data_IF_536710918972
#
_entry.id   IF_536710918972
#
_cell.length_a   1.000
_cell.length_b   1.000
_cell.length_c   1.000
_cell.angle_alpha   90.00
_cell.angle_beta   90.00
_cell.angle_gamma   90.00
#
_symmetry.space_group_name_H-M   'P 1'
#
loop_
_entity.id
_entity.type
_entity.pdbx_description
1 polymer ?
#
# COMPACT_ATOMS: atom_id res chain seq x y z
N UNK A 1 3.71 -12.61 -4.58
CA UNK A 1 4.45 -12.33 -5.18
C UNK A 1 4.89 -12.41 -6.73
N UNK A 2 5.92 -12.20 -7.25
CA UNK A 2 5.91 -12.85 -8.45
C UNK A 2 5.01 -14.00 -8.96
N UNK A 3 4.91 -14.76 -8.33
CA UNK A 3 4.11 -16.34 -8.41
C UNK A 3 2.37 -15.89 -8.34
N UNK A 4 2.18 -14.81 -7.87
CA UNK A 4 0.98 -14.37 -7.46
C UNK A 4 0.42 -14.88 -5.97
N UNK A 5 1.07 -15.40 -5.34
CA UNK A 5 1.14 -16.02 -3.65
C UNK A 5 1.18 -14.89 -3.06
N UNK A 6 0.08 -14.82 -2.01
CA UNK A 6 -0.04 -13.46 -1.11
C UNK A 6 1.26 -13.71 0.02
N UNK A 7 2.11 -12.45 0.26
CA UNK A 7 3.08 -12.71 1.00
C UNK A 7 2.89 -12.47 2.49
N UNK A 8 1.61 -11.12 2.45
CA UNK A 8 1.10 -10.78 3.84
C UNK A 8 -0.49 -10.51 3.81
N UNK A 9 -1.10 -11.29 4.48
CA UNK A 9 -2.59 -10.86 4.18
C UNK A 9 -2.52 -9.26 5.66
N UNK A 10 -3.35 -8.54 5.33
CA UNK A 10 -3.40 -6.98 5.91
C UNK A 10 -4.94 -7.37 6.78
N UNK A 11 -5.28 -7.85 8.21
CA UNK A 11 -6.89 -6.75 8.49
C UNK A 11 -7.15 -5.73 8.83
N UNK A 12 -8.10 -5.49 8.69
CA UNK A 12 -8.17 -4.12 9.34
C UNK A 12 -9.07 -4.13 10.24
N UNK A 13 -8.92 -3.47 11.57
CA UNK A 13 -9.53 -3.43 12.91
C UNK A 13 -11.03 -2.48 12.54
N UNK A 14 -11.65 -2.34 11.49
CA UNK A 14 -12.15 -1.39 11.65
C UNK A 14 -13.46 -2.00 10.67
N UNK A 15 -14.57 -1.82 10.46
CA UNK A 15 -16.18 -1.91 9.54
C UNK A 15 -17.33 -0.87 9.74
N UNK A 16 -17.49 -1.01 8.96
CA UNK A 16 -18.83 -0.08 9.21
C UNK A 16 -19.16 1.23 9.00
N UNK A 17 -19.82 2.24 9.60
CA UNK A 17 -19.99 3.89 9.02
C UNK A 17 -19.10 4.21 10.57
N UNK A 18 -18.23 5.22 9.73
CA UNK A 18 -17.22 5.63 10.17
C UNK A 18 -17.42 7.14 10.54
N UNK A 19 -17.07 8.16 11.26
CA UNK A 19 -16.58 9.39 10.83
C UNK A 19 -15.36 9.76 10.53
N UNK A 20 -15.48 10.44 9.02
CA UNK A 20 -14.59 10.78 8.28
C UNK A 20 -13.45 11.81 8.40
N UNK A 21 -14.07 12.10 9.70
CA UNK A 21 -12.87 13.49 10.21
C UNK A 21 -12.09 12.94 10.85
N UNK A 22 -12.35 12.04 11.89
CA UNK A 22 -11.44 10.92 12.96
C UNK A 22 -10.45 10.14 12.15
N UNK A 23 -10.65 9.66 10.29
CA UNK A 23 -10.29 9.20 9.69
C UNK A 23 -8.85 10.28 9.17
N UNK A 24 -9.80 11.41 8.73
CA UNK A 24 -8.69 12.24 8.27
C UNK A 24 -7.43 12.73 9.08
N UNK A 25 -8.02 12.80 10.66
CA UNK A 25 -6.92 13.16 11.51
C UNK A 25 -5.72 11.94 11.73
N UNK A 26 -6.05 10.72 11.79
CA UNK A 26 -5.11 9.61 12.27
C UNK A 26 -4.96 9.88 10.46
N UNK A 27 -4.96 10.35 9.63
CA UNK A 27 -4.36 9.89 8.24
C UNK A 27 -2.52 11.18 8.34
N UNK A 28 -3.34 12.28 8.68
CA UNK A 28 -2.37 13.24 8.94
C UNK A 28 -1.41 13.27 9.65
N UNK A 29 -1.78 12.55 11.36
CA UNK A 29 -0.87 12.07 12.66
C UNK A 29 -0.08 11.37 12.36
N UNK A 30 -0.62 10.14 10.93
CA UNK A 30 0.13 9.10 11.29
C UNK A 30 1.29 9.12 9.88
N UNK A 31 1.17 10.23 9.08
CA UNK A 31 1.48 10.60 7.60
C UNK A 31 0.96 9.22 6.77
N UNK A 32 0.01 8.52 7.07
CA UNK A 32 -0.41 6.74 6.25
C UNK A 32 -2.10 7.38 5.38
N UNK A 33 -2.48 6.71 4.39
CA UNK A 33 -3.61 7.06 3.79
C UNK A 33 -4.39 5.49 5.04
N UNK A 34 -4.95 6.22 5.65
CA UNK A 34 -5.87 5.61 6.56
C UNK A 34 -7.99 5.70 6.32
N UNK A 35 -7.76 5.98 4.88
CA UNK A 35 -8.98 6.11 3.70
C UNK A 35 -8.92 4.87 3.12
N UNK A 36 -7.96 4.29 2.92
CA UNK A 36 -7.84 2.88 2.24
C UNK A 36 -7.82 3.74 0.03
N UNK A 37 -8.37 2.15 -0.47
CA UNK A 37 -8.82 2.75 -1.83
C UNK A 37 -10.30 2.72 -1.48
N UNK A 38 -10.44 4.01 -2.12
CA UNK A 38 -11.84 4.15 -2.54
C UNK A 38 -12.48 3.57 -3.76
N UNK A 39 -13.82 2.74 -3.41
CA UNK A 39 -14.37 1.56 -4.23
C UNK A 39 -15.75 2.71 -4.78
N UNK A 40 -16.10 3.17 -4.13
CA UNK A 40 -17.41 3.75 -4.31
C UNK A 40 -17.89 5.13 -3.98
N UNK A 41 -18.25 6.36 -4.98
CA UNK A 41 -18.25 7.70 -4.70
C UNK A 41 -19.28 8.49 -5.21
N UNK A 42 -19.72 9.14 -4.15
CA UNK A 42 -21.15 10.15 -5.25
C UNK A 42 -20.53 11.21 -5.98
N UNK A 43 -20.72 11.07 -7.54
CA UNK A 43 -20.17 11.89 -8.68
C UNK A 43 -20.82 13.22 -7.84
N UNK A 44 -21.47 13.71 -7.30
CA UNK A 44 -21.88 14.81 -6.78
C UNK A 44 -20.71 15.50 -5.56
N UNK A 45 -20.14 14.38 -4.97
CA UNK A 45 -18.98 14.98 -4.19
C UNK A 45 -17.62 15.09 -4.79
N UNK A 46 -17.47 14.71 -6.14
CA UNK A 46 -16.29 14.82 -7.12
C UNK A 46 -16.36 16.14 -7.55
N UNK A 47 -17.64 16.69 -8.26
CA UNK A 47 -18.25 17.66 -9.16
C UNK A 47 -17.09 18.57 -8.68
N UNK A 48 -16.01 19.71 -9.43
CA UNK A 48 -15.38 20.61 -8.98
C UNK A 48 -14.28 20.48 -8.11
N UNK A 49 -13.97 19.07 -7.82
CA UNK A 49 -12.65 18.76 -7.13
C UNK A 49 -11.43 18.60 -7.73
N UNK A 50 -10.45 19.12 -7.77
CA UNK A 50 -9.39 19.50 -8.39
C UNK A 50 -8.14 18.82 -7.69
N UNK A 51 -7.54 18.26 -7.99
CA UNK A 51 -5.73 17.62 -7.69
C UNK A 51 -5.07 18.48 -7.46
N UNK A 52 -4.62 18.69 -6.35
CA UNK A 52 -3.45 19.37 -6.05
C UNK A 52 -2.03 19.10 -6.26
N UNK A 53 -1.35 19.80 -7.10
CA UNK A 53 -0.19 18.99 -7.61
C UNK A 53 1.36 19.06 -6.61
N UNK A 54 0.54 19.50 -5.76
CA UNK A 54 1.84 19.90 -4.52
C UNK A 54 1.76 18.77 -3.35
N UNK A 55 0.82 17.93 -3.60
CA UNK A 55 -0.08 16.80 -2.41
C UNK A 55 0.73 15.33 -3.14
N UNK A 56 1.30 15.26 -4.44
CA UNK A 56 1.20 14.11 -5.09
C UNK A 56 1.45 12.77 -4.68
N UNK A 57 1.97 12.41 -3.96
CA UNK A 57 2.17 10.89 -2.75
C UNK A 57 1.06 11.05 -1.70
N UNK A 58 0.34 12.03 -1.43
CA UNK A 58 -0.49 12.23 -0.45
C UNK A 58 -1.76 12.63 -1.53
N UNK A 59 -2.30 12.54 -2.63
CA UNK A 59 -3.50 12.99 -3.57
C UNK A 59 -4.53 12.37 -2.93
N UNK A 60 -4.36 10.92 -2.13
CA UNK A 60 -5.63 10.22 -2.36
C UNK A 60 -5.85 10.95 -1.16
N UNK A 61 -5.48 10.94 -0.07
CA UNK A 61 -5.61 11.63 1.47
C UNK A 61 -6.34 12.31 1.07
N UNK A 62 -5.84 13.64 0.28
CA UNK A 62 -6.30 15.03 0.13
C UNK A 62 -7.98 14.61 -0.62
N UNK A 63 -7.69 14.15 -1.34
CA UNK A 63 -9.22 13.91 -2.21
C UNK A 63 -10.13 12.89 -1.72
N UNK A 64 -9.85 12.52 -1.05
CA UNK A 64 -10.69 11.24 0.05
C UNK A 64 -11.14 12.41 1.34
N UNK A 65 -10.04 13.75 1.74
CA UNK A 65 -10.85 14.17 2.83
C UNK A 65 -11.86 15.28 2.62
N UNK A 66 -11.72 15.69 1.10
CA UNK A 66 -12.13 16.92 0.22
C UNK A 66 -14.05 15.96 0.08
N UNK A 67 -13.66 14.70 -0.78
CA UNK A 67 -15.28 14.20 -1.16
C UNK A 67 -16.08 14.09 0.40
N UNK A 68 -14.98 13.48 1.18
CA UNK A 68 -15.63 12.93 2.59
C UNK A 68 -16.32 14.04 3.35
N UNK A 69 -15.77 15.73 3.21
CA UNK A 69 -16.27 16.49 4.49
C UNK A 69 -17.55 16.82 4.76
N UNK A 70 -17.87 16.29 5.85
CA UNK A 70 -19.23 17.07 6.84
C UNK A 70 -19.77 15.56 6.59
N UNK A 71 -19.51 14.39 6.04
CA UNK A 71 -19.86 12.91 5.38
C UNK A 71 -19.40 12.12 6.11
N UNK A 72 -20.12 10.80 6.83
CA UNK A 72 -19.62 9.62 7.17
C UNK A 72 -18.98 8.67 6.07
N UNK A 73 -17.53 7.60 6.48
CA UNK A 73 -17.56 7.05 5.42
C UNK A 73 -18.23 5.66 5.95
N UNK A 74 -18.18 4.67 4.63
CA UNK A 74 -18.19 3.12 5.37
C UNK A 74 -17.00 2.84 5.14
N UNK A 75 -16.76 1.72 5.76
CA UNK A 75 -15.44 0.92 5.39
C UNK A 75 -15.93 -0.94 5.42
N UNK A 76 -15.62 -1.13 4.90
CA UNK A 76 -15.35 -3.05 4.37
C UNK A 76 -14.11 -3.41 4.82
N UNK A 77 -14.30 -3.98 5.91
CA UNK A 77 -13.61 -5.30 6.53
C UNK A 77 -12.87 -6.34 5.68
N UNK A 78 -13.40 -6.75 4.51
CA UNK A 78 -12.86 -7.64 3.48
C UNK A 78 -11.38 -7.30 2.94
N UNK A 79 -10.63 -8.11 2.41
CA UNK A 79 -9.72 -7.92 1.24
C UNK A 79 -9.85 -7.82 0.17
N UNK A 80 -10.20 -6.75 -0.66
CA UNK A 80 -10.60 -6.60 -1.44
C UNK A 80 -9.65 -6.17 -2.78
N UNK A 81 -8.32 -6.14 -2.39
CA UNK A 81 -7.44 -5.34 -2.90
C UNK A 81 -5.74 -5.97 -3.25
N UNK A 82 -5.49 -6.42 -4.01
CA UNK A 82 -4.24 -6.90 -3.81
C UNK A 82 -3.18 -5.94 -4.44
N UNK A 83 -2.08 -5.49 -3.59
CA UNK A 83 -0.45 -4.76 -4.10
C UNK A 83 0.22 -5.67 -4.64
N UNK A 84 0.65 -5.64 -5.69
CA UNK A 84 2.00 -6.15 -6.31
C UNK A 84 3.04 -5.27 -5.99
N UNK A 85 3.76 -6.45 -5.11
CA UNK A 85 5.53 -5.39 -4.89
C UNK A 85 6.81 -5.81 -6.07
N UNK A 86 7.10 -5.09 -6.64
CA UNK A 86 8.11 -4.94 -8.30
C UNK A 86 9.39 -4.54 -7.32
N UNK A 87 10.95 -4.76 -7.58
CA UNK A 87 11.54 -4.45 -7.09
C UNK A 87 12.36 -2.86 -7.05
N UNK A 88 11.63 -2.39 -8.17
CA UNK A 88 11.73 -1.27 -9.05
C UNK A 88 10.81 -0.22 -8.62
N UNK A 89 9.74 -0.39 -7.38
CA UNK A 89 8.96 -0.08 -6.66
C UNK A 89 9.74 1.37 -6.25
N UNK A 90 9.38 2.36 -6.86
CA UNK A 90 9.53 3.10 -6.36
C UNK A 90 8.95 4.17 -4.68
N UNK A 91 8.59 3.00 -4.07
CA UNK A 91 7.84 3.69 -2.47
C UNK A 91 8.51 3.79 -1.64
N UNK A 92 10.31 3.45 -1.61
CA UNK A 92 10.51 3.74 -1.00
C UNK A 92 11.26 5.49 -0.73
N UNK A 93 11.22 6.01 -2.04
CA UNK A 93 12.39 6.94 -2.47
C UNK A 93 10.91 8.30 -2.24
N UNK A 94 9.72 7.59 -2.36
CA UNK A 94 8.21 8.54 -2.32
C UNK A 94 8.23 8.61 -1.19
N UNK A 95 8.68 7.38 -0.51
CA UNK A 95 7.42 7.39 1.27
C UNK A 95 8.61 8.45 1.94
N UNK A 96 9.48 9.28 1.67
CA UNK A 96 10.55 10.19 2.40
C UNK A 96 9.20 11.71 2.19
N UNK A 97 8.97 11.99 0.83
CA UNK A 97 7.50 12.84 0.71
C UNK A 97 6.45 13.04 1.74
N UNK A 98 5.58 11.32 1.88
CA UNK A 98 4.79 11.58 2.36
C UNK A 98 4.49 12.58 3.93
N UNK A 99 5.37 12.74 4.66
CA UNK A 99 5.28 13.65 5.66
C UNK A 99 4.74 15.25 5.05
N UNK A 100 5.86 15.42 4.35
CA UNK A 100 5.91 16.83 3.92
C UNK A 100 4.29 16.85 3.04
N UNK A 101 3.92 15.97 2.37
CA UNK A 101 2.51 16.41 1.53
C UNK A 101 1.38 16.36 2.37
N UNK A 102 1.70 15.41 3.49
CA UNK A 102 0.34 15.32 4.68
C UNK A 102 0.67 16.59 5.43
N UNK A 103 1.51 17.01 5.38
CA UNK A 103 1.03 18.48 6.32
C UNK A 103 1.04 19.64 5.21
N UNK A 104 1.28 19.56 3.97
CA UNK A 104 0.23 20.33 2.94
C UNK A 104 -1.02 19.94 2.76
N UNK A 105 -1.46 18.87 2.67
CA UNK A 105 -2.90 18.42 3.40
C UNK A 105 -3.64 18.79 4.09
N UNK A 106 -3.17 18.47 5.20
CA UNK A 106 -3.54 19.33 6.66
C UNK A 106 -3.68 21.10 6.93
N UNK A 107 -2.95 22.06 6.20
CA UNK A 107 -2.93 23.03 5.72
C UNK A 107 -4.21 23.21 4.92
N UNK A 108 -4.02 22.61 3.47
CA UNK A 108 -5.30 22.88 2.96
C UNK A 108 -6.66 22.70 3.30
N UNK A 109 -6.71 21.86 4.35
CA UNK A 109 -8.13 21.38 4.91
C UNK A 109 -8.50 21.94 6.49
N UNK A 110 -7.27 23.14 6.63
CA UNK A 110 -7.76 23.28 7.60
C UNK A 110 -7.50 23.13 9.16
N UNK A 111 -6.58 21.31 8.94
CA UNK A 111 -6.50 20.86 9.86
C UNK A 111 -5.12 21.23 11.07
N UNK A 112 -5.30 21.87 12.01
CA UNK A 112 -4.12 22.45 12.78
C UNK A 112 -3.39 21.23 13.36
N UNK A 113 -2.53 21.23 13.77
CA UNK A 113 -1.74 20.06 14.38
C UNK A 113 -0.70 20.76 15.37
N UNK A 114 -0.99 20.37 16.78
CA UNK A 114 -0.06 20.87 17.67
C UNK A 114 1.46 20.34 17.66
N UNK A 115 2.48 20.86 18.20
CA UNK A 115 3.96 20.21 18.24
C UNK A 115 4.08 18.80 18.47
N UNK A 116 3.75 18.31 19.84
CA UNK A 116 3.23 17.23 20.47
C UNK A 116 2.98 16.16 18.93
N UNK A 117 1.72 16.68 18.60
CA UNK A 117 1.17 15.26 16.76
C UNK A 117 2.11 15.37 16.08
N UNK A 118 2.83 17.10 15.96
CA UNK A 118 3.52 16.64 14.77
C UNK A 118 5.27 16.13 14.95
N UNK A 119 6.27 16.21 16.16
CA UNK A 119 6.60 15.03 16.59
C UNK A 119 6.32 13.23 16.37
N UNK A 120 4.95 13.08 17.14
CA UNK A 120 4.56 11.45 16.81
C UNK A 120 4.33 11.40 15.37
N UNK A 121 3.97 12.73 14.46
CA UNK A 121 4.15 12.02 13.08
C UNK A 121 5.38 11.96 12.68
N UNK A 122 6.14 12.91 12.86
CA UNK A 122 7.68 12.26 12.39
C UNK A 122 8.06 10.81 13.04
N UNK A 123 8.06 10.39 14.47
CA UNK A 123 8.37 9.45 14.67
C UNK A 123 7.74 7.99 13.72
N UNK A 124 6.32 8.51 13.89
CA UNK A 124 5.52 7.08 12.77
C UNK A 124 5.64 7.04 11.82
N UNK A 125 6.54 8.13 10.74
CA UNK A 125 7.31 8.05 9.61
C UNK A 125 8.27 7.14 9.44
N UNK A 126 9.27 7.80 10.69
CA UNK A 126 10.28 7.11 10.82
C UNK A 126 10.13 5.35 10.88
N UNK A 127 9.19 5.58 11.51
CA UNK A 127 9.48 3.47 11.56
C UNK A 127 8.92 2.85 10.84
N UNK A 128 7.73 3.61 9.85
CA UNK A 128 7.51 3.04 8.62
C UNK A 128 8.56 3.02 7.47
N UNK A 129 9.36 4.02 7.48
CA UNK A 129 10.19 3.81 6.62
C UNK A 129 11.36 3.12 6.91
N UNK A 130 11.22 2.73 8.43
CA UNK A 130 12.13 1.49 8.87
C UNK A 130 11.65 0.47 8.57
N UNK A 131 10.62 0.53 8.98
CA UNK A 131 9.78 -1.15 8.60
C UNK A 131 9.62 -1.73 6.95
N UNK A 132 9.64 -0.21 6.12
CA UNK A 132 9.98 -0.27 4.85
C UNK A 132 11.26 -1.35 4.22
N UNK A 133 12.13 -0.27 5.05
CA UNK A 133 13.04 -0.87 4.44
C UNK A 133 14.24 -2.20 4.74
N UNK A 134 13.41 -2.74 6.02
CA UNK A 134 13.53 -3.91 6.55
C UNK A 134 12.69 -5.24 5.54
N UNK A 135 11.80 -4.42 5.30
CA UNK A 135 10.64 -5.54 3.95
C UNK A 135 11.22 -5.94 2.60
N UNK A 136 11.98 -4.72 2.59
CA UNK A 136 12.40 -4.79 1.52
C UNK A 136 14.08 -5.55 1.37
N UNK A 137 14.45 -5.49 2.40
CA UNK A 137 15.87 -6.10 2.28
C UNK A 137 15.74 -8.20 2.89
N UNK A 138 14.11 -8.45 3.33
CA UNK A 138 14.10 -8.99 3.50
C UNK A 138 13.43 -10.24 1.77
N UNK A 139 12.76 -8.85 1.42
CA UNK A 139 12.29 -9.82 -0.22
C UNK A 139 13.55 -9.94 -0.92
N UNK A 140 14.72 -8.80 -0.72
CA UNK A 140 16.21 -9.26 -1.20
C UNK A 140 16.74 -10.65 -1.24
N UNK A 141 16.40 -10.95 0.35
CA UNK A 141 17.06 -12.42 0.48
C UNK A 141 16.66 -13.85 0.63
N UNK A 142 15.26 -13.44 0.52
CA UNK A 142 14.62 -14.54 -0.26
C UNK A 142 14.76 -15.05 -1.69
N UNK A 143 14.92 -13.69 -2.72
CA UNK A 143 14.87 -14.13 -3.87
C UNK A 143 15.94 -14.26 -3.94
N UNK A 144 17.32 -13.83 -3.11
CA UNK A 144 19.15 -14.69 -3.51
C UNK A 144 18.83 -16.55 -3.13
N UNK A 145 18.16 -16.16 -1.97
CA UNK A 145 18.28 -18.07 -1.64
C UNK A 145 16.78 -18.79 -2.59
N UNK A 146 16.08 -18.43 -3.36
CA UNK A 146 15.53 -19.01 -4.13
C UNK A 146 16.45 -19.10 -6.01
N UNK A 147 16.90 -18.30 -5.45
CA UNK A 147 18.62 -18.37 -6.77
C UNK A 147 19.60 -19.35 -6.40
N UNK A 148 19.95 -19.78 -4.99
CA UNK A 148 20.49 -20.60 -4.48
C UNK A 148 19.81 -21.77 -4.81
N UNK A 149 18.97 -22.56 -4.44
CA UNK A 149 17.99 -23.23 -4.29
C UNK A 149 17.99 -23.86 -6.19
N UNK A 150 17.81 -23.10 -7.03
CA UNK A 150 17.65 -23.41 -8.27
C UNK A 150 18.93 -24.06 -8.37
N UNK A 151 20.06 -22.98 -8.27
CA UNK A 151 21.54 -23.27 -7.98
C UNK A 151 21.98 -24.29 -7.67
N UNK A 152 21.68 -25.02 -6.76
CA UNK A 152 22.02 -26.29 -6.08
C UNK A 152 21.64 -27.20 -6.91
N UNK A 153 22.67 -28.07 -7.99
CA UNK A 153 22.08 -29.09 -8.26
C UNK A 153 20.93 -30.13 -7.98
N UNK A 154 19.91 -29.87 -8.36
CA UNK A 154 18.87 -31.09 -8.18
C UNK A 154 19.81 -32.52 -8.86
N UNK A 155 19.90 -33.30 -7.85
CA UNK A 155 20.23 -34.92 -8.74
C UNK A 155 18.87 -35.27 -9.12
N UNK A 156 18.79 -34.77 -10.33
CA UNK A 156 17.65 -35.32 -11.16
C UNK A 156 17.67 -36.45 -10.83
N UNK A 157 16.28 -37.48 -9.93
CA UNK A 157 16.57 -38.63 -10.23
C UNK A 157 16.37 -38.81 -12.16
N UNK A 158 17.19 -39.80 -12.71
CA UNK A 158 17.31 -40.18 -13.88
C UNK A 158 15.52 -40.59 -13.87
N UNK A 159 14.42 -40.89 -14.35
CA UNK A 159 13.56 -41.37 -14.27
C UNK A 159 13.33 -41.58 -15.58
N UNK A 160 13.18 -43.31 -16.03
CA UNK A 160 13.75 -44.10 -16.99
C UNK A 160 12.74 -43.41 -18.03
N UNK A 161 13.20 -43.26 -19.27
CA UNK A 161 13.41 -42.70 -20.35
C UNK A 161 11.96 -43.26 -20.84
N UNK A 162 10.48 -42.47 -20.79
CA UNK A 162 9.39 -43.18 -21.36
C UNK A 162 9.52 -42.92 -22.94
N UNK A 163 9.26 -44.40 -23.22
CA UNK A 163 9.53 -45.08 -24.61
C UNK A 163 8.63 -44.43 -25.50
N UNK A 164 9.34 -43.80 -26.84
CA UNK A 164 8.20 -42.70 -27.66
C UNK A 164 7.23 -44.25 -28.53
N UNK A 165 5.83 -44.13 -28.17
CA UNK A 165 4.93 -44.35 -28.67
C UNK A 165 5.19 -43.86 -30.60
N UNK A 166 5.28 -44.65 -31.58
CA UNK A 166 5.22 -44.34 -32.93
C UNK A 166 3.75 -43.88 -33.02
N UNK A 167 3.93 -42.72 -33.44
CA UNK A 167 2.50 -42.27 -34.21
C UNK A 167 1.96 -42.84 -35.21
N UNK A 168 0.26 -43.58 -34.72
CA UNK A 168 -0.34 -43.75 -36.19
C UNK A 168 -0.96 -42.65 -37.04
N UNK A 169 -0.23 -42.37 -38.48
CA UNK A 169 -0.89 -41.89 -39.09
C UNK A 169 -1.89 -42.74 -39.79
N UNK A 170 -3.24 -41.41 -39.76
CA UNK A 170 -4.48 -42.00 -40.57
C UNK A 170 -4.42 -40.80 -41.84
#
# INVERSE_FOLDING_TARGET
>A
DEDGRAILPRRFARQGKIDSRQVALRCIRTARNWFGIPLLTRSSKIQGLQYDPATGYATDVDFSIATTKGTPIYHIPELLIANRYHSSNATRTLAVLAQRHMLVVADKHGIRLSRVERWRMTLNHLVTLAGKHVFFLFLGFRRMWKHWLCLWPKCRPTGPKREERPGRTG
#
